data_IF_308640815259
#
_entry.id   IF_308640815259
#
_cell.length_a   1.000
_cell.length_b   1.000
_cell.length_c   1.000
_cell.angle_alpha   90.00
_cell.angle_beta   90.00
_cell.angle_gamma   90.00
#
_symmetry.space_group_name_H-M   'P 1'
#
loop_
_entity.id
_entity.type
_entity.pdbx_description
1 polymer ?
#
# COMPACT_ATOMS: atom_id res chain seq x y z
N UNK A 1 -27.72 -34.69 -43.33
CA UNK A 1 -27.12 -33.63 -43.94
C UNK A 1 -27.30 -32.40 -42.99
N UNK A 2 -27.04 -32.42 -41.84
CA UNK A 2 -27.30 -31.30 -41.10
C UNK A 2 -26.45 -31.08 -40.47
N UNK A 3 -25.17 -30.98 -39.92
CA UNK A 3 -23.78 -30.33 -39.38
C UNK A 3 -23.27 -29.08 -40.07
N UNK A 4 -23.34 -29.04 -41.32
CA UNK A 4 -22.93 -27.90 -42.39
C UNK A 4 -23.87 -26.57 -42.30
N UNK A 5 -24.87 -26.50 -41.65
CA UNK A 5 -25.72 -25.67 -41.55
C UNK A 5 -25.75 -24.91 -40.43
N UNK A 6 -25.42 -25.93 -39.45
CA UNK A 6 -25.14 -25.15 -37.91
C UNK A 6 -23.76 -24.73 -37.56
N UNK A 7 -22.55 -25.52 -38.85
CA UNK A 7 -21.45 -24.92 -38.65
C UNK A 7 -21.14 -23.79 -39.20
N UNK A 8 -22.37 -23.29 -40.75
CA UNK A 8 -21.98 -21.62 -41.15
C UNK A 8 -22.58 -21.00 -40.32
N UNK A 9 -23.59 -20.65 -39.12
CA UNK A 9 -24.16 -20.44 -37.98
C UNK A 9 -23.37 -19.94 -37.49
N UNK A 10 -22.71 -20.33 -37.01
CA UNK A 10 -21.91 -20.01 -35.47
C UNK A 10 -20.62 -19.37 -36.25
N UNK A 11 -20.10 -19.42 -37.44
CA UNK A 11 -18.91 -18.77 -38.57
C UNK A 11 -19.80 -17.57 -38.51
N UNK A 12 -20.90 -17.78 -38.63
CA UNK A 12 -21.35 -16.15 -39.33
C UNK A 12 -21.83 -15.21 -37.93
N UNK A 13 -21.98 -15.40 -36.86
CA UNK A 13 -22.14 -15.14 -35.60
C UNK A 13 -20.87 -14.57 -35.06
N UNK A 14 -19.61 -15.50 -35.28
CA UNK A 14 -18.43 -15.24 -34.73
C UNK A 14 -17.91 -13.92 -35.78
N UNK A 15 -18.48 -13.51 -36.89
CA UNK A 15 -17.71 -12.56 -38.40
C UNK A 15 -18.67 -11.45 -37.17
N UNK A 16 -20.38 -11.44 -36.72
CA UNK A 16 -20.70 -10.44 -36.17
C UNK A 16 -20.40 -9.90 -34.97
N UNK A 17 -20.08 -10.76 -34.08
CA UNK A 17 -18.98 -10.55 -32.79
C UNK A 17 -17.89 -9.85 -33.08
N UNK A 18 -16.75 -10.05 -34.34
CA UNK A 18 -15.95 -9.62 -34.31
C UNK A 18 -16.27 -8.11 -34.78
N UNK A 19 -17.24 -7.58 -35.85
CA UNK A 19 -17.72 -6.34 -36.36
C UNK A 19 -18.03 -5.91 -34.91
N UNK A 20 -19.16 -6.19 -33.93
CA UNK A 20 -19.64 -5.59 -33.16
C UNK A 20 -19.10 -5.34 -31.69
N UNK A 21 -17.53 -5.70 -31.48
CA UNK A 21 -16.85 -6.23 -30.56
C UNK A 21 -16.71 -4.72 -30.91
N UNK A 22 -16.40 -3.40 -29.93
CA UNK A 22 -15.81 -2.13 -30.14
C UNK A 22 -14.13 -2.84 -29.84
N UNK A 23 -13.57 -2.21 -30.69
CA UNK A 23 -11.81 -2.22 -29.71
C UNK A 23 -11.62 -1.70 -28.94
N UNK A 24 -11.22 -2.78 -27.74
CA UNK A 24 -10.64 -2.42 -26.23
C UNK A 24 -9.38 -1.47 -26.38
N UNK A 25 -10.08 0.09 -26.11
CA UNK A 25 -9.17 0.81 -26.21
C UNK A 25 -8.07 0.73 -25.20
N UNK A 26 -6.74 0.11 -25.15
CA UNK A 26 -6.48 0.72 -24.09
C UNK A 26 -5.25 2.66 -23.86
N UNK A 27 -6.52 2.79 -23.88
CA UNK A 27 -5.87 4.68 -23.51
C UNK A 27 -5.53 4.99 -22.47
N UNK A 28 -4.56 4.61 -22.45
CA UNK A 28 -3.56 5.18 -20.88
C UNK A 28 -1.69 4.58 -21.32
N UNK A 29 -1.27 5.31 -22.18
CA UNK A 29 -0.21 5.54 -22.64
C UNK A 29 0.54 6.71 -23.28
N UNK A 30 -0.38 7.54 -23.25
CA UNK A 30 -0.02 8.95 -23.53
C UNK A 30 -0.05 10.18 -22.56
N UNK A 31 0.37 9.82 -21.35
CA UNK A 31 0.51 10.54 -19.91
C UNK A 31 1.76 10.99 -20.16
N UNK A 32 2.67 10.25 -20.77
CA UNK A 32 4.27 9.89 -20.11
C UNK A 32 4.98 10.84 -21.46
N UNK A 33 4.28 11.75 -22.34
CA UNK A 33 5.26 12.36 -23.16
C UNK A 33 5.18 14.19 -22.80
N UNK A 34 4.74 14.75 -22.05
CA UNK A 34 4.77 15.79 -21.12
C UNK A 34 5.25 15.79 -20.12
N UNK A 35 6.65 15.20 -20.30
CA UNK A 35 7.97 15.29 -19.17
C UNK A 35 9.35 15.80 -20.06
N UNK A 36 9.03 16.66 -20.93
CA UNK A 36 10.50 16.69 -21.82
C UNK A 36 10.15 18.11 -22.80
N UNK A 37 9.61 18.75 -21.82
CA UNK A 37 9.65 20.53 -22.86
C UNK A 37 9.36 21.56 -21.19
N UNK A 38 11.22 21.57 -20.39
CA UNK A 38 11.46 22.83 -19.64
C UNK A 38 12.78 22.52 -19.49
N UNK A 39 13.76 22.66 -20.15
CA UNK A 39 13.97 24.36 -20.91
C UNK A 39 15.01 24.22 -21.90
N UNK A 40 14.38 25.07 -22.33
CA UNK A 40 15.86 25.48 -23.64
C UNK A 40 15.97 26.83 -23.23
N UNK A 41 16.24 27.78 -22.05
CA UNK A 41 17.20 28.76 -22.15
C UNK A 41 18.06 28.97 -20.74
N UNK A 42 18.70 27.87 -21.14
CA UNK A 42 20.32 27.86 -20.49
C UNK A 42 21.01 29.00 -21.00
N UNK A 43 20.86 30.29 -20.63
CA UNK A 43 22.24 31.27 -20.87
C UNK A 43 23.27 31.05 -20.47
N UNK A 44 23.64 30.97 -20.75
CA UNK A 44 25.53 30.27 -20.00
C UNK A 44 25.84 31.92 -19.95
N UNK A 45 25.81 32.72 -18.32
CA UNK A 45 26.96 33.21 -18.39
C UNK A 45 28.17 33.61 -18.02
N UNK A 46 29.03 33.44 -18.38
CA UNK A 46 30.74 33.22 -18.00
C UNK A 46 30.52 33.39 -17.23
N UNK A 47 30.99 32.40 -16.37
CA UNK A 47 31.69 32.18 -14.47
C UNK A 47 32.07 33.70 -14.36
N UNK A 48 31.58 34.75 -13.54
CA UNK A 48 31.85 35.92 -12.98
C UNK A 48 32.92 35.29 -12.09
N UNK A 49 33.90 35.07 -11.78
CA UNK A 49 35.26 34.11 -11.18
C UNK A 49 35.39 35.71 -10.14
N UNK A 50 34.40 35.46 -9.04
CA UNK A 50 34.39 36.50 -7.84
C UNK A 50 34.48 36.24 -6.83
N UNK A 51 33.51 35.16 -6.12
CA UNK A 51 32.95 34.80 -4.84
C UNK A 51 32.76 33.20 -4.42
N UNK A 52 33.73 32.69 -4.11
CA UNK A 52 33.45 31.67 -3.00
C UNK A 52 32.17 31.14 -2.92
N UNK A 53 31.34 29.79 -3.72
CA UNK A 53 30.22 29.34 -2.94
C UNK A 53 30.57 29.03 -1.47
N UNK A 54 29.63 29.70 -0.71
CA UNK A 54 29.38 29.65 0.45
C UNK A 54 28.58 28.04 0.38
N UNK A 55 29.12 27.57 1.44
CA UNK A 55 28.96 25.82 1.15
C UNK A 55 27.55 25.96 1.86
N UNK A 56 25.98 26.04 1.60
CA UNK A 56 25.27 25.44 1.46
C UNK A 56 24.82 24.34 1.88
N UNK A 57 24.66 23.50 3.20
CA UNK A 57 24.83 22.42 3.42
C UNK A 57 23.37 21.29 2.79
N UNK A 58 23.76 20.89 1.79
CA UNK A 58 22.94 19.62 1.54
C UNK A 58 23.36 18.34 1.57
N UNK A 59 23.33 18.42 3.62
CA UNK A 59 23.99 17.30 3.90
C UNK A 59 22.40 16.28 4.98
N UNK A 60 20.68 17.03 4.74
CA UNK A 60 20.04 17.26 5.77
C UNK A 60 18.94 15.96 5.13
N UNK A 61 19.02 15.54 3.67
CA UNK A 61 18.15 14.37 3.20
C UNK A 61 18.49 13.06 2.82
N UNK A 62 19.92 12.53 3.12
CA UNK A 62 20.27 11.46 2.90
C UNK A 62 20.28 10.81 4.64
N UNK A 63 20.16 12.07 5.90
CA UNK A 63 20.08 11.31 6.90
C UNK A 63 18.66 10.65 7.85
N UNK A 64 17.27 11.23 7.05
CA UNK A 64 16.36 11.10 7.43
C UNK A 64 15.33 9.39 6.89
N UNK A 65 16.21 8.33 6.05
CA UNK A 65 16.27 7.11 5.30
C UNK A 65 16.75 5.94 6.21
N UNK A 66 17.26 6.80 7.51
CA UNK A 66 18.32 5.95 8.31
C UNK A 66 18.28 5.84 9.86
N UNK A 67 16.60 5.90 9.96
CA UNK A 67 15.89 5.56 11.01
C UNK A 67 14.24 4.48 11.07
N UNK A 68 14.78 3.17 10.34
CA UNK A 68 14.57 2.27 10.50
C UNK A 68 14.94 1.42 11.57
N UNK A 69 13.98 1.31 12.51
CA UNK A 69 14.29 0.42 14.20
C UNK A 69 14.83 -0.87 13.62
N UNK A 70 16.07 -1.46 13.80
CA UNK A 70 16.75 -2.68 13.79
C UNK A 70 15.91 -3.70 13.93
N UNK A 71 14.95 -3.44 14.92
CA UNK A 71 13.80 -4.59 15.24
C UNK A 71 13.06 -4.74 14.50
N UNK A 72 12.47 -4.28 13.54
CA UNK A 72 11.93 -4.29 11.93
C UNK A 72 12.27 -5.32 11.35
N UNK A 73 13.66 -5.15 11.26
CA UNK A 73 14.50 -6.14 10.23
C UNK A 73 14.49 -7.51 10.42
N UNK A 74 14.54 -8.06 11.73
CA UNK A 74 14.32 -9.21 12.54
C UNK A 74 12.85 -9.73 12.31
N UNK A 75 11.78 -8.69 12.36
CA UNK A 75 10.46 -9.41 12.38
C UNK A 75 10.23 -10.68 11.49
N UNK A 76 9.74 -11.81 12.65
CA UNK A 76 9.29 -13.18 12.11
C UNK A 76 8.24 -13.00 12.06
N UNK A 77 7.73 -13.48 10.54
CA UNK A 77 5.94 -14.89 10.77
C UNK A 77 6.06 -15.13 11.32
N UNK A 78 5.27 -15.21 12.09
CA UNK A 78 4.36 -15.51 13.69
C UNK A 78 4.16 -17.14 13.15
N UNK A 79 3.16 -17.14 12.02
CA UNK A 79 2.56 -18.46 11.51
C UNK A 79 3.35 -19.05 11.27
N UNK A 80 4.60 -18.87 10.55
CA UNK A 80 6.08 -19.66 9.88
C UNK A 80 7.07 -20.02 10.72
N UNK A 81 7.19 -18.96 11.61
CA UNK A 81 7.91 -19.62 13.40
C UNK A 81 7.48 -20.54 14.10
N UNK A 82 6.17 -20.81 14.25
CA UNK A 82 5.41 -21.56 15.15
C UNK A 82 5.58 -20.65 16.38
N UNK A 83 5.70 -19.41 16.52
CA UNK A 83 5.71 -18.71 17.71
C UNK A 83 4.08 -18.62 18.15
N UNK A 84 3.78 -18.34 19.49
CA UNK A 84 2.43 -17.97 20.19
C UNK A 84 2.06 -16.73 19.35
N UNK A 85 0.95 -16.93 18.76
CA UNK A 85 0.06 -15.54 18.30
C UNK A 85 0.00 -14.59 19.21
N UNK A 86 -0.02 -13.04 18.99
CA UNK A 86 0.17 -12.27 19.89
C UNK A 86 -1.65 -12.05 19.63
N UNK A 87 -1.55 -11.47 21.70
CA UNK A 87 -3.25 -11.79 21.74
C UNK A 87 -3.51 -9.81 21.89
N UNK A 88 -4.44 -9.67 21.56
CA UNK A 88 -5.01 -7.87 21.39
C UNK A 88 -5.19 -7.45 23.26
N UNK A 89 -4.57 -6.75 23.88
CA UNK A 89 -5.10 -6.71 24.84
C UNK A 89 -5.77 -5.57 25.09
N UNK A 90 -6.16 -4.92 24.11
CA UNK A 90 -7.25 -3.16 23.87
C UNK A 90 -8.33 -3.79 22.85
N UNK A 91 -8.96 -4.47 22.90
CA UNK A 91 -10.23 -4.88 22.00
C UNK A 91 -10.90 -4.59 22.02
N UNK A 92 -11.35 -3.00 23.00
CA UNK A 92 -12.61 -2.29 22.40
C UNK A 92 -11.76 -1.01 21.77
N UNK A 93 -11.08 -1.48 21.17
CA UNK A 93 -10.21 0.16 20.23
C UNK A 93 -10.66 -0.33 19.12
N UNK A 94 -11.50 0.15 18.26
CA UNK A 94 -11.90 -0.27 17.10
C UNK A 94 -11.43 1.58 16.19
N UNK A 95 -11.40 0.84 14.61
CA UNK A 95 -10.65 1.90 14.17
C UNK A 95 -11.93 3.24 13.82
N UNK A 96 -11.70 4.39 13.68
CA UNK A 96 -12.49 5.56 13.58
C UNK A 96 -12.91 6.19 11.98
N UNK A 97 -14.61 5.82 11.86
CA UNK A 97 -15.08 5.71 10.79
C UNK A 97 -14.72 7.23 9.77
N UNK A 98 -14.15 7.44 8.59
CA UNK A 98 -13.62 8.84 8.26
C UNK A 98 -15.11 9.14 7.87
N UNK A 99 -15.17 10.50 7.85
CA UNK A 99 -16.33 11.01 7.35
C UNK A 99 -17.18 11.15 5.99
N UNK A 100 -15.71 11.20 5.12
CA UNK A 100 -15.90 11.35 3.79
C UNK A 100 -16.04 9.84 3.35
N UNK A 101 -15.33 9.06 3.87
CA UNK A 101 -16.11 7.18 3.47
C UNK A 101 -17.37 7.25 4.23
N UNK A 102 -17.60 7.73 5.04
CA UNK A 102 -19.45 7.36 5.84
C UNK A 102 -20.47 8.29 4.70
N UNK A 103 -20.04 9.10 3.93
CA UNK A 103 -20.93 10.08 3.15
C UNK A 103 -20.85 9.84 2.21
N UNK A 104 -19.97 8.69 1.33
CA UNK A 104 -19.52 7.74 0.38
C UNK A 104 -20.02 6.52 0.46
N UNK A 105 -20.70 5.85 1.43
CA UNK A 105 -21.21 4.55 1.97
C UNK A 105 -19.74 3.35 1.60
N UNK A 106 -18.55 3.79 1.89
CA UNK A 106 -17.61 2.66 1.70
C UNK A 106 -18.09 1.80 2.25
N UNK A 107 -17.88 0.34 1.65
CA UNK A 107 -17.74 -0.59 3.04
C UNK A 107 -16.73 -1.58 2.81
N UNK A 108 -15.94 -2.44 3.49
CA UNK A 108 -14.89 -4.01 2.65
C UNK A 108 -14.29 -4.06 3.82
N UNK A 109 -12.95 -4.87 3.69
CA UNK A 109 -12.28 -5.48 4.58
C UNK A 109 -10.78 -5.18 4.01
N UNK A 110 -10.17 -4.64 4.96
CA UNK A 110 -8.75 -4.09 4.84
C UNK A 110 -7.69 -5.04 5.44
N UNK A 111 -6.67 -5.29 4.70
CA UNK A 111 -5.36 -6.54 6.08
C UNK A 111 -4.27 -5.19 6.31
N UNK A 112 -3.89 -5.27 7.56
CA UNK A 112 -2.60 -4.51 7.99
C UNK A 112 -1.98 -6.03 8.43
N UNK A 113 -0.21 -5.52 7.67
CA UNK A 113 0.28 -5.85 8.70
C UNK A 113 1.04 -4.91 9.55
N UNK A 114 1.40 -5.45 10.96
CA UNK A 114 1.40 -5.11 12.37
C UNK A 114 2.87 -5.93 12.96
N UNK A 115 3.72 -5.01 12.57
CA UNK A 115 5.06 -5.77 13.60
C UNK A 115 4.79 -5.34 15.07
N UNK A 116 4.58 -6.20 15.67
CA UNK A 116 4.76 -6.11 17.29
C UNK A 116 5.88 -6.96 17.77
N UNK A 117 6.78 -5.88 18.62
CA UNK A 117 8.07 -5.77 19.61
C UNK A 117 7.82 -7.36 20.89
N UNK A 118 9.46 -7.74 21.24
CA UNK A 118 8.89 -8.98 22.09
C UNK A 118 8.42 -7.80 23.37
N UNK A 119 8.20 -6.66 23.46
CA UNK A 119 7.60 -5.67 24.66
C UNK A 119 5.88 -6.12 24.46
N UNK A 120 5.22 -6.59 23.35
CA UNK A 120 4.16 -6.26 22.71
C UNK A 120 3.66 -5.18 22.49
N UNK A 121 4.80 -3.92 22.08
CA UNK A 121 4.13 -2.22 21.44
C UNK A 121 4.11 -2.92 19.67
N UNK A 122 3.51 -2.50 19.58
CA UNK A 122 3.55 -1.95 17.41
C UNK A 122 4.17 -1.49 17.78
N UNK A 123 5.25 -1.57 16.49
CA UNK A 123 6.69 -0.53 16.27
C UNK A 123 6.49 -0.13 14.95
N UNK A 124 5.28 -1.01 13.90
CA UNK A 124 4.94 -0.45 12.71
C UNK A 124 3.97 -0.77 11.95
N UNK A 125 2.74 -0.60 11.69
CA UNK A 125 1.33 -0.83 10.62
C UNK A 125 1.59 -0.70 9.49
N UNK A 126 1.32 -1.10 8.37
CA UNK A 126 1.18 -0.27 7.30
C UNK A 126 -0.11 -1.27 6.95
N UNK A 127 -0.69 -0.68 6.00
CA UNK A 127 -2.19 -1.25 5.36
C UNK A 127 -1.47 -2.28 3.89
N UNK A 128 -2.01 -3.33 3.78
CA UNK A 128 -1.66 -4.48 2.76
C UNK A 128 -2.96 -4.93 2.08
N UNK A 129 -2.76 -4.90 0.71
CA UNK A 129 -4.22 -5.23 0.08
C UNK A 129 -4.32 -4.21 -1.02
N UNK A 130 -5.62 -4.04 -1.63
CA UNK A 130 -6.57 -3.36 -2.10
C UNK A 130 -6.91 -2.39 -0.97
N UNK A 131 -6.20 -1.37 -1.39
CA UNK A 131 -7.01 0.27 -0.49
C UNK A 131 -8.58 0.63 -1.19
N UNK A 132 -8.76 0.63 0.24
CA UNK A 132 -10.25 1.00 0.65
C UNK A 132 -10.58 2.44 -0.12
N UNK A 133 -9.46 3.33 -0.03
CA UNK A 133 -9.20 4.69 0.27
C UNK A 133 -9.92 5.45 1.28
N UNK A 134 -10.66 6.68 1.07
CA UNK A 134 -11.16 7.92 1.60
C UNK A 134 -11.02 8.10 3.42
N UNK A 135 -9.52 7.11 3.53
CA UNK A 135 -8.51 7.82 4.26
C UNK A 135 -8.96 6.62 5.94
N UNK A 136 -9.85 5.87 5.09
CA UNK A 136 -9.86 4.52 6.45
C UNK A 136 -8.77 3.59 6.82
N UNK A 137 -8.14 3.50 5.96
CA UNK A 137 -6.68 2.79 6.33
C UNK A 137 -5.63 3.53 7.32
N UNK A 138 -5.71 4.91 7.01
CA UNK A 138 -5.34 5.84 7.64
C UNK A 138 -5.79 5.80 8.86
N UNK A 139 -6.80 6.30 9.13
CA UNK A 139 -7.34 6.05 10.73
C UNK A 139 -7.59 4.40 11.31
N UNK A 140 -7.07 3.62 10.57
CA UNK A 140 -7.07 2.57 11.24
C UNK A 140 -5.55 1.95 11.50
N UNK A 141 -4.46 2.55 10.71
CA UNK A 141 -3.51 2.72 11.22
C UNK A 141 -3.16 3.28 12.55
N UNK A 142 -3.81 4.86 12.60
CA UNK A 142 -3.42 5.72 14.31
C UNK A 142 -4.38 4.82 15.01
N UNK A 143 -5.22 3.88 14.97
CA UNK A 143 -5.96 3.42 16.36
C UNK A 143 -4.94 2.19 16.59
N UNK A 144 -4.50 1.18 15.60
CA UNK A 144 -3.72 0.29 15.97
C UNK A 144 -2.05 0.83 16.56
N UNK A 145 -1.74 1.70 16.40
CA UNK A 145 -0.34 2.14 17.12
C UNK A 145 -0.71 2.69 18.29
N UNK A 146 -2.16 2.78 18.61
CA UNK A 146 -2.35 2.63 20.18
C UNK A 146 -3.01 1.80 20.51
N UNK A 147 -2.93 0.58 20.14
CA UNK A 147 -3.06 -0.68 20.47
C UNK A 147 -1.99 -1.06 21.51
N UNK A 148 -2.27 -2.16 22.41
CA UNK A 148 -1.05 -3.32 23.50
C UNK A 148 -1.29 -4.51 22.83
N UNK A 149 -0.26 -5.36 22.60
CA UNK A 149 -0.33 -6.76 22.29
C UNK A 149 0.40 -7.31 23.43
N UNK A 150 -0.09 -8.42 23.84
CA UNK A 150 0.83 -10.01 24.49
C UNK A 150 1.69 -9.97 23.37
N UNK A 151 3.10 -10.53 23.70
CA UNK A 151 4.34 -10.45 22.81
C UNK A 151 3.69 -11.85 22.91
N UNK A 152 4.62 -12.27 21.67
CA UNK A 152 4.50 -13.68 20.99
C UNK A 152 6.13 -14.18 21.40
N UNK A 153 5.63 -15.54 21.37
CA UNK A 153 6.84 -16.22 22.80
C UNK A 153 7.46 -17.42 21.40
N UNK A 154 8.50 -17.78 21.45
CA UNK A 154 9.10 -18.49 20.86
C UNK A 154 10.01 -19.58 21.48
N UNK A 155 10.20 -20.44 21.64
CA UNK A 155 10.46 -21.56 22.28
C UNK A 155 11.40 -20.50 24.36
N UNK A 156 9.84 -20.46 24.65
CA UNK A 156 10.14 -19.75 25.55
C UNK A 156 10.71 -18.36 25.51
N UNK A 157 11.22 -17.51 24.57
CA UNK A 157 11.65 -16.37 24.50
C UNK A 157 11.08 -15.11 23.77
N UNK A 158 10.48 -14.06 24.06
CA UNK A 158 9.62 -13.16 23.51
C UNK A 158 10.55 -12.84 22.62
N UNK A 159 9.47 -12.47 21.21
CA UNK A 159 10.56 -11.88 19.85
C UNK A 159 9.40 -11.34 19.22
N UNK A 160 10.00 -10.37 18.46
CA UNK A 160 9.15 -9.12 17.65
C UNK A 160 8.79 -10.48 16.28
N UNK A 161 7.29 -10.12 15.97
CA UNK A 161 6.67 -10.81 14.84
C UNK A 161 6.42 -10.34 14.11
N UNK A 162 5.76 -10.29 13.01
CA UNK A 162 5.18 -9.81 11.72
C UNK A 162 3.86 -10.66 11.68
N UNK A 163 2.80 -9.64 12.00
CA UNK A 163 1.24 -10.20 11.47
C UNK A 163 0.11 -9.89 10.41
N UNK A 164 -0.74 -10.61 10.05
CA UNK A 164 -1.79 -9.84 9.21
C UNK A 164 -3.10 -9.63 10.06
N UNK A 165 -3.40 -8.83 9.88
CA UNK A 165 -4.74 -8.60 10.99
C UNK A 165 -5.75 -8.12 9.52
N UNK A 166 -6.94 -8.67 9.69
CA UNK A 166 -8.24 -7.94 8.91
C UNK A 166 -9.06 -7.34 9.31
N UNK A 167 -9.67 -6.10 9.23
CA UNK A 167 -9.75 -5.44 9.85
C UNK A 167 -11.53 -5.19 8.43
N UNK A 168 -12.62 -5.28 8.86
CA UNK A 168 -14.08 -4.90 8.76
C UNK A 168 -14.49 -3.85 8.52
N UNK A 169 -14.39 -3.03 7.62
CA UNK A 169 -15.46 -1.57 7.89
C UNK A 169 -16.79 -2.08 7.11
N UNK A 170 -17.90 -1.62 7.96
CA UNK A 170 -19.19 -1.59 7.49
C UNK A 170 -19.81 -0.72 8.55
N UNK A 171 -20.37 -0.13 7.50
CA UNK A 171 -21.56 0.94 7.84
C UNK A 171 -23.42 -0.12 8.16
N UNK A 172 -23.83 0.66 9.03
CA UNK A 172 -25.18 -0.27 9.62
C UNK A 172 -26.16 0.80 9.62
#
# INVERSE_FOLDING_TARGET
>A
METFLTSSLIIQLLVLFFWYTPPITYDRLDKLVDEVAFVDNLVIQDPNVGEAPDDGEFEVTDTLKKKEDSRIAGAQDAIVSGATAPVDLTPNMVPEYTKDAQSAGVTGTTTLEVIIADSGEVLRVRAVGKPLGFGLEESAIQSFYKKRYSPSVLEGKPITVKVYVPVRFSLY
#
